data_IF_545686354918
#
_entry.id   IF_545686354918
#
_cell.length_a   1.000
_cell.length_b   1.000
_cell.length_c   1.000
_cell.angle_alpha   90.00
_cell.angle_beta   90.00
_cell.angle_gamma   90.00
#
_symmetry.space_group_name_H-M   'P 1'
#
loop_
_entity.id
_entity.type
_entity.pdbx_description
1 polymer ?
#
# COMPACT_ATOMS: atom_id res chain seq x y z
N UNK A 1 12.76 -37.38 -19.13
CA UNK A 1 11.85 -36.57 -19.38
C UNK A 1 10.53 -35.87 -18.59
N UNK A 2 10.36 -37.21 -17.70
CA UNK A 2 9.19 -36.60 -16.46
C UNK A 2 9.96 -35.50 -15.73
N UNK A 3 11.14 -35.40 -15.30
CA UNK A 3 12.03 -34.51 -14.87
C UNK A 3 11.89 -33.00 -15.36
N UNK A 4 11.84 -33.36 -16.43
CA UNK A 4 11.67 -32.01 -17.24
C UNK A 4 10.53 -31.20 -17.37
N UNK A 5 9.55 -32.90 -17.03
CA UNK A 5 8.12 -32.06 -17.57
C UNK A 5 7.62 -31.37 -15.84
N UNK A 6 8.23 -31.95 -14.45
CA UNK A 6 7.99 -31.52 -13.37
C UNK A 6 8.92 -30.07 -12.97
N UNK A 7 9.81 -29.90 -13.83
CA UNK A 7 10.14 -28.63 -13.87
C UNK A 7 9.77 -27.31 -13.87
N UNK A 8 9.12 -27.92 -15.68
CA UNK A 8 8.08 -26.54 -15.81
C UNK A 8 7.27 -26.87 -14.56
N UNK A 9 6.34 -27.68 -14.61
CA UNK A 9 5.00 -27.48 -13.95
C UNK A 9 5.20 -26.18 -12.37
N UNK A 10 6.85 -26.35 -11.91
CA UNK A 10 7.29 -25.91 -10.80
C UNK A 10 7.42 -24.70 -10.83
N UNK A 11 7.94 -24.31 -11.97
CA UNK A 11 8.10 -22.78 -12.73
C UNK A 11 6.94 -21.88 -13.22
N UNK A 12 5.55 -23.06 -13.72
CA UNK A 12 4.52 -22.59 -13.82
C UNK A 12 4.12 -21.89 -12.77
N UNK A 13 3.90 -22.47 -11.51
CA UNK A 13 3.23 -22.38 -10.48
C UNK A 13 4.02 -20.95 -9.45
N UNK A 14 5.26 -20.87 -9.65
CA UNK A 14 5.70 -19.84 -9.23
C UNK A 14 5.63 -18.80 -9.93
N UNK A 15 5.39 -18.84 -11.34
CA UNK A 15 4.97 -17.67 -11.91
C UNK A 15 3.44 -17.37 -11.94
N UNK A 16 2.51 -18.08 -11.41
CA UNK A 16 1.45 -18.00 -11.16
C UNK A 16 1.55 -17.09 -9.77
N UNK A 17 1.86 -17.36 -9.05
CA UNK A 17 2.16 -16.47 -7.75
C UNK A 17 2.46 -15.53 -7.64
N UNK A 18 3.95 -15.21 -8.77
CA UNK A 18 4.44 -14.04 -9.09
C UNK A 18 3.18 -12.93 -9.41
N UNK A 19 2.71 -13.56 -10.77
CA UNK A 19 1.54 -12.53 -11.72
C UNK A 19 0.39 -11.98 -10.40
N UNK A 20 0.05 -13.31 -9.77
CA UNK A 20 -1.14 -12.91 -8.72
C UNK A 20 -1.12 -11.97 -7.87
N UNK A 21 0.20 -12.12 -6.95
CA UNK A 21 1.02 -10.51 -6.59
C UNK A 21 1.10 -9.39 -7.01
N UNK A 22 1.73 -9.27 -7.93
CA UNK A 22 1.80 -8.01 -9.35
C UNK A 22 0.74 -7.77 -9.45
N UNK A 23 -0.59 -8.73 -9.70
CA UNK A 23 -2.34 -8.18 -10.65
C UNK A 23 -2.66 -7.34 -9.36
N UNK A 24 -2.88 -7.99 -7.74
CA UNK A 24 -2.98 -7.59 -6.59
C UNK A 24 -2.89 -5.76 -6.58
N UNK A 25 -1.02 -5.83 -7.00
CA UNK A 25 -0.33 -4.52 -6.52
C UNK A 25 -0.78 -3.73 -7.77
N UNK A 26 -0.72 -4.47 -8.91
CA UNK A 26 -1.26 -3.39 -9.94
C UNK A 26 -3.22 -2.93 -9.70
N UNK A 27 -3.46 -3.64 -9.12
CA UNK A 27 -5.12 -3.01 -9.36
C UNK A 27 -5.31 -2.19 -8.40
N UNK A 28 -4.09 -2.05 -6.97
CA UNK A 28 -4.16 -1.43 -6.24
C UNK A 28 -3.88 -0.06 -6.77
N UNK A 29 -2.92 0.35 -7.44
CA UNK A 29 -2.45 1.30 -8.20
C UNK A 29 -3.09 2.01 -9.29
N UNK A 30 -4.14 1.25 -9.97
CA UNK A 30 -4.99 1.50 -10.79
C UNK A 30 -6.28 2.24 -10.14
N UNK A 31 -6.91 1.19 -8.87
CA UNK A 31 -7.65 1.74 -8.00
C UNK A 31 -7.49 3.59 -7.52
N UNK A 32 -6.47 3.46 -7.28
CA UNK A 32 -6.14 5.10 -6.49
C UNK A 32 -5.78 6.12 -7.30
N UNK A 33 -5.29 5.47 -8.79
CA UNK A 33 -5.61 6.35 -9.95
C UNK A 33 -6.97 7.09 -10.33
N UNK A 34 -7.75 5.95 -9.96
CA UNK A 34 -8.76 6.43 -10.34
C UNK A 34 -10.05 7.18 -9.40
N UNK A 35 -9.15 7.37 -8.05
CA UNK A 35 -9.64 8.23 -7.66
C UNK A 35 -9.01 9.70 -7.55
N UNK A 36 -8.22 9.87 -8.28
CA UNK A 36 -7.57 11.27 -8.55
C UNK A 36 -8.49 12.33 -8.85
N UNK A 37 -8.23 13.33 -8.09
CA UNK A 37 -9.14 14.86 -7.76
C UNK A 37 -10.47 14.44 -7.22
N UNK A 38 -10.30 13.15 -6.27
CA UNK A 38 -11.22 13.18 -5.10
C UNK A 38 -10.79 14.29 -4.21
N UNK A 39 -11.91 15.22 -3.44
CA UNK A 39 -11.51 16.44 -2.93
C UNK A 39 -11.07 15.81 -1.29
N UNK A 40 -10.25 16.43 -1.02
CA UNK A 40 -9.85 15.77 0.67
C UNK A 40 -11.12 16.28 1.55
N UNK A 41 -11.23 15.48 2.81
CA UNK A 41 -12.45 15.46 3.76
C UNK A 41 -11.67 15.15 4.71
N UNK A 42 -11.51 15.99 5.86
CA UNK A 42 -10.92 15.16 7.33
C UNK A 42 -12.19 14.41 8.10
N UNK A 43 -11.63 12.90 7.73
CA UNK A 43 -12.55 11.89 8.57
C UNK A 43 -13.33 11.22 7.66
N UNK A 44 -12.84 11.42 5.73
CA UNK A 44 -13.75 11.06 4.91
C UNK A 44 -12.78 9.36 4.92
N UNK A 45 -13.42 9.15 4.37
CA UNK A 45 -12.83 7.26 3.74
C UNK A 45 -13.63 6.81 3.00
N UNK A 46 -14.62 7.59 2.16
CA UNK A 46 -14.44 6.99 0.82
C UNK A 46 -14.91 8.02 -0.37
N UNK A 47 -14.90 7.90 -1.68
CA UNK A 47 -14.88 8.38 -2.65
C UNK A 47 -15.94 9.63 -3.10
N UNK A 48 -17.08 9.29 -2.72
CA UNK A 48 -18.43 10.02 -2.68
C UNK A 48 -18.64 10.98 -1.61
N UNK A 49 -17.58 10.56 -0.07
CA UNK A 49 -17.49 12.11 0.38
C UNK A 49 -16.21 12.53 0.85
N UNK A 50 -15.26 11.84 -0.03
CA UNK A 50 -13.67 12.31 0.11
C UNK A 50 -13.07 11.69 1.40
N UNK A 51 -11.60 12.23 1.11
CA UNK A 51 -11.13 11.26 1.73
C UNK A 51 -10.12 11.97 2.34
N UNK A 52 -9.59 11.80 4.13
CA UNK A 52 -8.33 12.33 4.49
C UNK A 52 -7.00 11.15 3.77
N UNK A 53 -6.13 11.15 4.71
CA UNK A 53 -4.68 10.76 4.09
C UNK A 53 -5.35 9.43 4.27
N UNK A 54 -5.22 8.46 5.65
CA UNK A 54 -5.31 7.52 5.84
C UNK A 54 -6.80 6.28 5.73
N UNK A 55 -7.44 7.64 5.12
CA UNK A 55 -9.06 6.99 4.58
C UNK A 55 -9.02 6.38 3.82
N UNK A 56 -8.07 7.21 2.55
CA UNK A 56 -8.08 6.76 1.56
C UNK A 56 -7.16 5.48 0.88
N UNK A 57 -5.78 5.56 2.11
CA UNK A 57 -5.37 4.19 1.86
C UNK A 57 -6.55 2.86 2.43
N UNK A 58 -6.82 3.31 3.56
CA UNK A 58 -7.76 2.01 3.81
C UNK A 58 -8.92 1.64 2.90
N UNK A 59 -9.19 2.78 2.40
CA UNK A 59 -10.60 2.64 1.41
C UNK A 59 -9.92 1.64 0.33
N UNK A 60 -8.54 1.96 -0.34
CA UNK A 60 -8.10 1.74 -1.40
C UNK A 60 -7.45 -0.06 -1.54
N UNK A 61 -7.11 -0.34 -0.13
CA UNK A 61 -6.59 -1.51 0.21
C UNK A 61 -7.92 -2.44 0.46
N UNK A 62 -9.17 -1.69 1.40
CA UNK A 62 -9.90 -2.52 1.42
C UNK A 62 -10.85 -2.56 0.60
N UNK A 63 -11.05 -2.21 -0.55
CA UNK A 63 -11.75 -2.46 -2.26
C UNK A 63 -11.07 -3.44 -2.85
N UNK A 64 -9.18 -3.36 -2.97
CA UNK A 64 -8.56 -4.03 -4.01
C UNK A 64 -8.45 -5.51 -3.16
N UNK A 65 -7.89 -5.22 -2.44
CA UNK A 65 -7.60 -6.58 -1.14
C UNK A 65 -8.16 -6.97 -0.34
N UNK A 66 -9.32 -6.32 0.28
CA UNK A 66 -10.03 -7.24 1.05
C UNK A 66 -9.59 -7.26 2.40
N UNK A 67 -8.15 -6.46 2.77
CA UNK A 67 -7.70 -6.17 3.86
C UNK A 67 -8.33 -4.78 4.52
N UNK A 68 -8.90 -4.48 5.57
CA UNK A 68 -8.94 -3.82 7.16
C UNK A 68 -7.86 -3.25 7.59
N UNK A 69 -7.62 -2.02 6.76
CA UNK A 69 -6.12 -1.62 7.41
C UNK A 69 -6.78 -0.55 8.90
N UNK A 70 -6.11 -0.16 9.75
CA UNK A 70 -6.28 0.60 10.94
C UNK A 70 -7.35 1.85 10.28
N UNK A 71 -7.64 3.00 11.20
CA UNK A 71 -8.26 4.09 10.23
C UNK A 71 -7.05 5.00 10.77
N UNK A 72 -5.97 5.38 11.60
CA UNK A 72 -5.18 6.00 11.21
C UNK A 72 -3.84 6.04 10.94
N UNK A 73 -3.30 6.75 10.34
CA UNK A 73 -1.79 6.75 9.40
C UNK A 73 -0.90 6.07 10.91
N UNK A 74 -0.75 6.60 11.89
CA UNK A 74 0.62 5.82 12.54
C UNK A 74 -0.05 4.43 13.01
N UNK A 75 -1.41 4.23 13.20
CA UNK A 75 -1.75 3.06 13.38
C UNK A 75 -1.33 1.55 11.99
N UNK A 76 -2.20 2.66 11.07
CA UNK A 76 -1.29 1.48 9.85
C UNK A 76 -0.07 1.19 9.48
N UNK A 77 1.07 2.21 10.11
CA UNK A 77 2.69 2.30 10.52
C UNK A 77 3.11 1.15 10.82
N UNK A 78 2.24 0.89 12.41
CA UNK A 78 2.39 -0.02 13.02
C UNK A 78 1.76 -1.55 13.04
N UNK A 79 1.24 -1.62 11.94
CA UNK A 79 0.35 -2.57 11.52
C UNK A 79 1.00 -3.44 9.97
N UNK A 80 1.58 -2.52 9.84
CA UNK A 80 2.59 -3.49 8.14
C UNK A 80 4.10 -3.35 8.92
N UNK A 81 4.70 -3.99 7.54
CA UNK A 81 5.81 -4.84 8.14
C UNK A 81 6.79 -3.32 7.18
N UNK A 82 7.69 -3.33 8.29
CA UNK A 82 8.95 -2.21 7.94
C UNK A 82 9.84 -2.43 6.71
N UNK A 83 10.12 -1.83 5.52
CA UNK A 83 10.95 -1.84 4.67
C UNK A 83 11.42 -1.02 4.50
N UNK A 84 12.80 -1.12 3.62
CA UNK A 84 13.96 -0.15 3.17
C UNK A 84 13.21 0.82 2.48
N UNK A 85 13.65 2.00 2.39
CA UNK A 85 12.67 2.62 1.01
C UNK A 85 13.92 2.24 -0.19
N UNK A 86 14.68 1.37 0.04
CA UNK A 86 15.04 1.00 -1.42
C UNK A 86 14.37 0.39 -2.00
N UNK A 87 13.12 -0.82 -1.50
CA UNK A 87 12.95 -1.97 -1.72
C UNK A 87 11.61 -1.47 -1.62
N UNK A 88 10.90 -0.27 -2.30
CA UNK A 88 9.87 0.42 -2.42
C UNK A 88 8.97 -0.47 -3.82
N UNK A 89 8.06 -0.99 -3.95
CA UNK A 89 7.23 -1.78 -4.97
C UNK A 89 6.40 -0.87 -5.09
N UNK A 90 5.41 -0.82 -5.79
CA UNK A 90 4.20 -0.30 -5.98
C UNK A 90 2.98 -1.17 -5.52
N UNK A 91 2.17 -0.56 -4.27
CA UNK A 91 1.20 -1.10 -3.77
C UNK A 91 2.13 -0.42 -2.03
N UNK A 92 3.01 -0.33 -1.90
CA UNK A 92 3.67 -0.06 -0.52
C UNK A 92 3.15 1.09 0.00
N UNK A 93 3.20 1.63 1.25
CA UNK A 93 2.66 2.88 1.44
C UNK A 93 4.16 3.52 2.29
N UNK A 94 3.98 4.81 2.00
CA UNK A 94 4.90 5.50 2.41
C UNK A 94 4.53 6.85 3.25
N UNK A 95 5.13 7.02 4.61
CA UNK A 95 4.84 7.59 5.64
C UNK A 95 5.71 9.22 6.17
N UNK A 96 4.78 9.99 6.31
CA UNK A 96 5.58 11.25 6.64
C UNK A 96 5.54 12.08 7.33
N UNK A 97 6.30 12.93 7.94
CA UNK A 97 6.00 13.91 8.99
C UNK A 97 5.09 15.18 8.42
N UNK A 98 4.19 15.27 8.28
CA UNK A 98 3.24 16.65 7.80
C UNK A 98 2.86 17.54 8.99
N UNK A 99 2.88 17.06 10.60
CA UNK A 99 1.86 17.75 11.34
C UNK A 99 3.02 17.70 12.42
N UNK A 100 4.29 17.60 12.51
CA UNK A 100 4.73 17.82 13.61
C UNK A 100 4.96 16.68 14.71
N UNK A 101 4.43 15.66 13.93
CA UNK A 101 4.33 14.29 14.53
C UNK A 101 4.60 13.16 13.33
N UNK A 102 4.87 11.98 13.66
CA UNK A 102 5.83 11.24 13.36
C UNK A 102 4.64 10.38 12.73
N UNK A 103 4.68 10.01 11.30
CA UNK A 103 4.10 9.07 10.79
C UNK A 103 1.93 9.92 10.65
N UNK A 104 2.34 11.41 10.85
CA UNK A 104 0.87 11.65 10.78
C UNK A 104 0.13 11.74 9.39
N UNK A 105 1.09 11.80 8.17
CA UNK A 105 0.79 11.30 7.09
C UNK A 105 1.30 9.81 6.18
N UNK A 106 -0.09 9.33 5.49
CA UNK A 106 0.48 8.48 4.05
C UNK A 106 -0.11 8.46 3.12
N UNK A 107 0.93 8.07 2.07
CA UNK A 107 0.17 7.39 0.95
C UNK A 107 0.59 5.75 0.14
N UNK A 108 -0.17 5.91 -0.70
CA UNK A 108 0.44 4.53 -1.75
C UNK A 108 1.60 4.98 -2.43
N UNK A 109 2.62 4.63 -2.86
CA UNK A 109 3.30 4.06 -3.92
C UNK A 109 3.56 3.03 -5.02
N UNK A 110 3.83 4.32 -5.94
CA UNK A 110 3.16 3.85 -7.34
C UNK A 110 4.40 3.52 -8.28
N UNK A 111 5.61 3.36 -7.89
CA UNK A 111 6.63 3.50 -8.94
C UNK A 111 7.14 4.48 -8.80
N UNK A 112 8.87 4.09 -9.51
CA UNK A 112 9.41 6.04 -10.30
C UNK A 112 9.40 7.05 -8.99
N UNK A 113 9.68 6.44 -8.19
CA UNK A 113 9.92 7.72 -7.05
C UNK A 113 8.80 8.31 -6.62
N UNK A 114 7.02 8.15 -6.94
CA UNK A 114 5.70 8.37 -7.23
C UNK A 114 5.23 7.90 -6.15
N UNK A 115 4.12 8.82 -5.72
CA UNK A 115 3.16 8.23 -4.87
C UNK A 115 1.53 8.99 -4.67
N UNK A 116 0.78 8.21 -4.48
CA UNK A 116 -0.51 8.92 -4.77
C UNK A 116 -0.74 9.21 -3.33
N UNK A 117 -1.74 10.30 -2.78
CA UNK A 117 -2.14 10.57 -1.95
C UNK A 117 -3.41 11.48 -1.63
N UNK A 118 -4.18 11.46 -0.59
CA UNK A 118 -4.88 12.58 -0.14
C UNK A 118 -4.27 13.23 0.47
N UNK A 119 -3.82 14.69 0.81
CA UNK A 119 -2.85 15.56 1.39
C UNK A 119 -3.06 16.31 2.25
N UNK A 120 -4.06 17.06 2.19
CA UNK A 120 -4.90 18.55 3.13
C UNK A 120 -6.22 18.52 2.90
N UNK A 121 -6.62 19.66 3.61
CA UNK A 121 -7.67 20.44 3.45
C UNK A 121 -7.64 21.25 2.34
N UNK A 122 -8.59 21.48 1.20
CA UNK A 122 -8.54 22.50 0.19
C UNK A 122 -7.79 21.72 -1.26
N UNK A 123 -7.30 20.55 -0.75
CA UNK A 123 -6.45 20.16 -1.65
C UNK A 123 -7.66 18.63 -2.54
N UNK A 124 -6.66 17.84 -3.34
CA UNK A 124 -7.36 16.89 -4.35
C UNK A 124 -6.86 15.56 -3.91
N UNK A 125 -6.84 14.00 -4.18
CA UNK A 125 -6.33 12.99 -4.22
C UNK A 125 -5.33 13.20 -5.00
N UNK A 126 -3.77 13.24 -5.32
CA UNK A 126 -2.92 13.78 -6.35
C UNK A 126 -1.82 12.80 -6.22
N UNK A 127 -1.15 13.06 -7.49
CA UNK A 127 0.39 12.25 -7.46
C UNK A 127 1.15 13.38 -6.86
N UNK A 128 2.51 12.85 -6.36
CA UNK A 128 3.64 13.57 -6.18
C UNK A 128 5.20 12.50 -6.16
N UNK A 129 5.66 13.61 -6.26
CA UNK A 129 7.07 12.87 -6.24
C UNK A 129 7.89 12.96 -5.18
N UNK A 130 8.58 11.74 -4.25
CA UNK A 130 9.12 11.87 -3.24
C UNK A 130 10.71 12.14 -3.35
N UNK A 131 10.72 12.56 -4.03
CA UNK A 131 12.20 13.28 -4.59
C UNK A 131 12.25 14.53 -3.72
N UNK A 132 11.45 15.50 -4.03
CA UNK A 132 11.20 16.72 -3.79
C UNK A 132 11.82 17.20 -2.27
N UNK A 133 12.25 18.12 -2.25
CA UNK A 133 12.66 18.25 -1.03
C UNK A 133 11.63 18.28 0.16
N UNK A 134 10.66 18.58 0.17
CA UNK A 134 9.60 18.36 1.63
C UNK A 134 9.09 17.26 1.55
N UNK A 135 8.95 16.32 0.45
CA UNK A 135 8.71 14.76 1.43
C UNK A 135 9.74 14.31 1.61
N UNK A 136 10.71 14.36 1.02
CA UNK A 136 12.27 14.19 0.92
C UNK A 136 12.93 14.34 2.69
N UNK A 137 12.39 15.50 3.01
CA UNK A 137 12.70 15.79 4.52
C UNK A 137 12.11 15.33 5.03
N UNK A 138 10.77 15.09 5.39
CA UNK A 138 9.79 14.46 5.93
C UNK A 138 9.63 12.78 6.12
N UNK A 139 10.10 12.46 5.59
CA UNK A 139 9.94 10.84 5.64
C UNK A 139 10.22 10.13 6.10
N UNK A 140 9.13 9.15 6.68
CA UNK A 140 9.60 8.88 8.02
C UNK A 140 9.67 7.22 8.24
N UNK A 141 9.69 6.93 6.81
CA UNK A 141 9.77 5.27 6.38
C UNK A 141 8.47 4.81 5.60
N UNK A 142 9.32 3.41 5.04
CA UNK A 142 8.23 3.00 3.91
C UNK A 142 7.65 1.49 4.54
N UNK A 143 6.79 0.61 4.48
CA UNK A 143 5.76 -0.40 5.29
C UNK A 143 5.22 -0.58 3.81
N UNK A 144 5.09 -2.07 4.00
CA UNK A 144 4.58 -3.20 3.08
C UNK A 144 3.06 -3.81 3.41
N UNK A 145 2.34 -3.78 3.28
CA UNK A 145 0.99 -4.78 3.64
C UNK A 145 0.99 -6.05 3.54
N UNK A 146 1.27 -7.19 4.61
CA UNK A 146 1.42 -8.10 4.50
C UNK A 146 0.10 -9.01 3.80
N UNK A 147 -1.01 -8.23 3.32
CA UNK A 147 -1.59 -8.87 2.68
C UNK A 147 -0.88 -9.37 1.12
N UNK A 148 -0.69 -8.56 1.03
CA UNK A 148 -0.23 -8.56 -0.62
C UNK A 148 0.88 -9.38 -0.58
N UNK A 149 1.64 -9.97 0.15
CA UNK A 149 2.70 -11.18 0.50
C UNK A 149 2.05 -12.48 1.49
N UNK A 150 0.98 -11.97 1.41
CA UNK A 150 0.26 -13.21 2.33
C UNK A 150 -0.46 -14.86 1.50
N UNK A 151 -0.29 -14.70 0.53
CA UNK A 151 -0.77 -15.47 -0.72
C UNK A 151 0.99 -16.74 -1.13
N UNK A 152 1.89 -16.09 -0.48
CA UNK A 152 3.35 -17.06 -0.23
C UNK A 152 3.51 -17.60 0.98
N UNK A 153 2.76 -16.70 1.74
CA UNK A 153 2.54 -17.88 3.10
C UNK A 153 1.51 -17.86 3.87
N UNK A 154 0.71 -18.77 3.06
CA UNK A 154 -0.51 -19.36 3.68
C UNK A 154 -0.65 -19.59 4.71
N UNK A 155 -1.46 -19.48 5.80
CA UNK A 155 -1.62 -20.40 6.79
C UNK A 155 -0.51 -20.53 8.01
N UNK A 156 0.51 -20.31 7.45
CA UNK A 156 1.59 -20.46 8.54
C UNK A 156 1.39 -20.55 9.64
N UNK A 157 0.61 -19.13 9.78
CA UNK A 157 0.70 -18.54 11.32
C UNK A 157 -0.75 -18.86 11.89
N UNK A 158 -1.39 -19.71 11.46
CA UNK A 158 -3.03 -19.57 12.36
C UNK A 158 -2.40 -20.55 13.45
N UNK A 159 -1.93 -21.61 13.44
CA UNK A 159 -2.07 -22.72 14.46
C UNK A 159 -1.47 -22.14 15.67
N UNK A 160 -0.57 -21.24 15.69
CA UNK A 160 0.07 -20.45 16.84
C UNK A 160 -1.09 -19.49 17.28
N UNK A 161 -1.68 -19.11 17.04
CA UNK A 161 -3.02 -18.03 17.63
C UNK A 161 -4.09 -19.15 18.52
N UNK A 162 -3.85 -20.57 18.61
CA UNK A 162 -4.28 -21.14 19.55
C UNK A 162 -4.05 -21.37 20.73
N UNK A 163 -2.50 -21.11 21.28
CA UNK A 163 -2.16 -21.37 22.62
C UNK A 163 -2.39 -20.19 22.74
#
# INVERSE_FOLDING_TARGET
>A
MNRFLDDRGLLSQIDQVRHTVTSRATELVFNALAVLGVPYRRGGNSAEAGFDCSGFVKAMYEQTVGLILPRKAEQQAAATQQIDKTELRPGDLVFFNTMRRAFSHVGIYIGDGQFVHSPKPGAHVRVENMGESYWSRNFDGARRVQALGAELKPLSTSPTAQR
#
